data_IF_512510100988
#
_entry.id   IF_512510100988
#
_cell.length_a   1.000
_cell.length_b   1.000
_cell.length_c   1.000
_cell.angle_alpha   90.00
_cell.angle_beta   90.00
_cell.angle_gamma   90.00
#
_symmetry.space_group_name_H-M   'P 1'
#
loop_
_entity.id
_entity.type
_entity.pdbx_description
1 polymer ?
#
# COMPACT_ATOMS: atom_id res chain seq x y z
N UNK A 1 -19.99 -3.06 -6.04
CA UNK A 1 -18.16 -3.35 -4.64
C UNK A 1 -17.48 -2.34 -4.83
N UNK A 2 -16.98 -2.02 -4.08
CA UNK A 2 -15.61 -0.85 -3.81
C UNK A 2 -14.29 -1.53 -4.73
N UNK A 3 -13.80 -0.80 -5.68
CA UNK A 3 -12.47 -1.37 -6.12
C UNK A 3 -11.70 -0.75 -5.04
N UNK A 4 -9.73 -1.40 -4.98
CA UNK A 4 -8.57 -0.92 -4.41
C UNK A 4 -9.10 0.52 -4.66
N UNK A 5 -9.00 0.95 -6.15
CA UNK A 5 -8.21 1.98 -6.21
C UNK A 5 -9.68 2.93 -5.66
N UNK A 6 -10.64 3.13 -5.22
CA UNK A 6 -11.74 3.58 -4.43
C UNK A 6 -11.81 3.57 -2.96
N UNK A 7 -10.72 2.88 -2.28
CA UNK A 7 -9.96 2.82 -0.97
C UNK A 7 -8.64 3.41 -0.74
N UNK A 8 -7.84 3.75 -1.73
CA UNK A 8 -6.52 4.32 -1.75
C UNK A 8 -6.37 5.65 -0.77
N UNK A 9 -7.41 6.06 -0.82
CA UNK A 9 -7.08 7.64 0.28
C UNK A 9 -7.52 7.13 1.63
N UNK A 10 -7.77 6.14 2.07
CA UNK A 10 -7.90 5.39 3.18
C UNK A 10 -8.33 4.27 3.48
N UNK A 11 -6.85 3.59 3.61
CA UNK A 11 -7.14 2.16 3.93
C UNK A 11 -6.80 2.00 5.70
N UNK A 12 -7.42 2.30 6.35
CA UNK A 12 -7.47 2.35 7.81
C UNK A 12 -8.17 1.18 8.35
N UNK A 13 -7.35 0.05 8.94
CA UNK A 13 -7.69 -0.45 9.17
C UNK A 13 -8.16 -2.22 8.34
N UNK A 14 -7.72 -1.64 6.83
CA UNK A 14 -8.03 -2.83 5.91
C UNK A 14 -6.65 -3.86 5.96
N UNK A 15 -7.20 -4.68 5.71
CA UNK A 15 -6.61 -5.92 5.50
C UNK A 15 -6.79 -6.16 4.04
N UNK A 16 -5.27 -6.01 3.70
CA UNK A 16 -5.39 -6.65 2.05
C UNK A 16 -4.72 -8.01 1.69
N UNK A 17 -5.11 -8.63 1.45
CA UNK A 17 -4.21 -10.20 0.74
C UNK A 17 -3.06 -9.90 -0.07
N UNK A 18 -2.21 -10.01 0.49
CA UNK A 18 -0.58 -10.23 0.03
C UNK A 18 -0.58 -10.19 -1.98
N UNK A 19 -1.64 -11.19 -1.93
CA UNK A 19 -1.56 -11.50 -3.76
C UNK A 19 -2.36 -10.47 -4.47
N UNK A 20 -3.52 -9.98 -3.32
CA UNK A 20 -4.51 -8.76 -4.60
C UNK A 20 -3.99 -7.59 -4.37
N UNK A 21 -2.83 -6.53 -3.60
CA UNK A 21 -2.01 -5.95 -3.87
C UNK A 21 -0.86 -6.28 -4.84
N UNK A 22 0.00 -7.03 -4.73
CA UNK A 22 1.01 -7.49 -5.87
C UNK A 22 0.79 -7.32 -7.26
N UNK A 23 -0.57 -8.37 -7.50
CA UNK A 23 -1.59 -8.46 -8.79
C UNK A 23 -2.17 -6.69 -8.79
N UNK A 24 -2.39 -6.23 -8.24
CA UNK A 24 -2.49 -4.71 -8.46
C UNK A 24 -1.51 -3.71 -8.69
N UNK A 25 -0.25 -4.05 -7.61
CA UNK A 25 1.22 -3.27 -8.82
C UNK A 25 1.58 -3.35 -9.59
N UNK A 26 1.51 -5.42 -9.74
CA UNK A 26 2.42 -5.67 -11.00
C UNK A 26 1.42 -5.10 -12.88
N UNK A 27 0.26 -5.02 -12.02
CA UNK A 27 -0.58 -4.60 -13.65
C UNK A 27 -0.62 -2.63 -13.45
N UNK A 28 -0.98 -2.18 -12.05
CA UNK A 28 -0.56 -0.41 -12.41
C UNK A 28 0.60 0.04 -11.30
N UNK A 29 1.35 0.84 -11.46
CA UNK A 29 1.75 1.99 -10.75
C UNK A 29 0.59 2.18 -9.56
N UNK A 30 0.54 2.12 -8.24
CA UNK A 30 -0.12 2.14 -7.52
C UNK A 30 0.23 3.97 -6.93
N UNK A 31 -0.78 4.77 -6.94
CA UNK A 31 -0.87 6.35 -6.16
C UNK A 31 -1.35 5.80 -4.64
N UNK A 32 -0.65 6.08 -3.88
CA UNK A 32 -0.81 6.10 -2.58
C UNK A 32 -0.68 7.94 -1.95
N UNK A 33 -0.05 8.53 -2.63
CA UNK A 33 -0.18 9.52 -2.40
C UNK A 33 -1.09 10.47 -1.23
N UNK A 34 -0.93 11.06 -0.31
CA UNK A 34 -1.26 11.06 0.87
C UNK A 34 -2.39 10.15 1.33
N UNK A 35 -2.34 9.18 1.24
CA UNK A 35 -2.96 7.91 1.59
C UNK A 35 -3.01 7.38 3.10
N UNK A 36 -4.22 7.44 4.46
CA UNK A 36 -4.13 6.91 5.34
C UNK A 36 -3.89 5.28 5.53
N UNK A 37 -2.80 4.96 5.41
CA UNK A 37 -2.79 2.80 5.93
C UNK A 37 -2.51 3.25 7.28
N UNK A 38 -2.94 3.96 8.82
CA UNK A 38 -2.77 3.72 10.01
C UNK A 38 -3.34 2.55 9.90
N UNK A 39 -2.54 1.61 10.90
CA UNK A 39 -3.34 0.44 11.49
C UNK A 39 -3.47 -0.81 10.32
N UNK A 40 -3.67 0.14 9.41
CA UNK A 40 -3.18 -1.29 8.17
C UNK A 40 -1.95 -2.33 8.02
N UNK A 41 -3.09 -3.85 8.18
CA UNK A 41 -1.89 -4.54 7.88
C UNK A 41 -1.34 -4.92 6.47
N UNK A 42 0.26 -4.18 6.52
CA UNK A 42 1.43 -4.44 5.51
C UNK A 42 2.34 -5.44 5.54
N UNK A 43 1.88 -6.39 6.28
CA UNK A 43 3.06 -7.07 6.51
C UNK A 43 3.32 -7.95 5.37
N UNK A 44 4.47 -8.18 4.65
CA UNK A 44 4.40 -8.75 3.33
C UNK A 44 4.22 -7.73 2.14
N UNK A 45 3.79 -6.74 2.34
CA UNK A 45 2.82 -5.94 0.86
C UNK A 45 4.40 -5.37 0.13
N UNK A 46 4.53 -5.51 -1.36
CA UNK A 46 5.27 -5.36 -2.08
C UNK A 46 5.78 -4.01 -3.01
N UNK A 47 5.62 -3.02 -2.85
CA UNK A 47 5.22 -1.91 -2.77
C UNK A 47 6.35 -1.31 -3.77
N UNK A 48 6.45 -2.36 -4.57
CA UNK A 48 7.79 -1.71 -5.98
C UNK A 48 7.02 -0.62 -6.53
N UNK A 49 7.34 0.29 -7.27
CA UNK A 49 7.10 1.42 -7.99
C UNK A 49 5.93 2.55 -7.55
N UNK A 50 5.50 1.93 -6.30
CA UNK A 50 4.39 3.03 -5.45
C UNK A 50 4.65 4.02 -5.07
N UNK A 51 3.92 5.34 -5.75
CA UNK A 51 4.08 6.98 -5.20
C UNK A 51 3.54 6.71 -3.54
N UNK A 52 4.34 7.09 -2.83
CA UNK A 52 4.26 6.73 -1.38
C UNK A 52 4.67 7.86 -0.76
N UNK A 53 4.09 9.32 -1.48
CA UNK A 53 4.94 10.33 -0.96
C UNK A 53 3.47 10.94 0.03
N UNK A 54 3.47 11.55 1.06
CA UNK A 54 2.66 11.70 2.81
C UNK A 54 2.10 10.60 3.42
N UNK A 55 2.13 9.20 2.90
CA UNK A 55 1.61 8.50 3.31
C UNK A 55 1.67 8.54 4.95
N UNK A 56 0.15 7.88 5.66
CA UNK A 56 0.53 7.88 7.38
C UNK A 56 0.79 6.75 7.85
N UNK A 57 2.13 6.21 8.14
CA UNK A 57 2.02 4.57 8.21
C UNK A 57 2.64 4.94 9.75
N UNK A 58 2.91 3.98 10.57
CA UNK A 58 3.03 3.58 12.41
C UNK A 58 4.73 3.17 11.81
N UNK A 59 5.45 3.07 12.82
CA UNK A 59 6.58 2.12 12.68
C UNK A 59 6.88 0.88 12.82
N UNK A 60 6.44 0.52 12.86
CA UNK A 60 5.86 -0.61 12.97
C UNK A 60 5.19 -1.20 11.72
N UNK A 61 4.58 -0.95 11.06
CA UNK A 61 4.86 -0.95 9.70
C UNK A 61 5.21 -0.76 8.70
N UNK A 62 6.33 0.44 8.86
CA UNK A 62 7.39 0.81 8.03
C UNK A 62 8.27 -0.65 8.00
N UNK A 63 8.05 -1.12 9.15
CA UNK A 63 9.35 -2.67 9.24
C UNK A 63 8.72 -4.18 8.87
N UNK A 64 7.52 -3.64 8.50
CA UNK A 64 6.93 -4.42 7.75
C UNK A 64 6.71 -4.86 5.96
N UNK A 65 7.32 -3.29 5.56
CA UNK A 65 6.82 -3.28 4.05
C UNK A 65 8.36 -3.02 3.26
N UNK A 66 8.23 -3.84 2.20
CA UNK A 66 9.01 -4.13 0.98
C UNK A 66 9.40 -3.00 0.14
N UNK A 67 9.83 -2.41 0.23
CA UNK A 67 9.67 -1.08 -0.82
C UNK A 67 11.12 -1.03 -1.53
N UNK A 68 11.16 -1.45 -3.02
CA UNK A 68 11.78 -1.85 -3.82
C UNK A 68 11.49 -0.32 -5.08
N UNK A 69 12.84 0.57 -5.41
CA UNK A 69 12.84 1.42 -6.09
C UNK A 69 13.09 0.58 -7.76
N UNK A 70 12.20 1.07 -8.88
CA UNK A 70 12.79 0.84 -10.05
C UNK A 70 13.98 1.66 -10.28
N UNK A 71 14.64 0.85 -10.90
CA UNK A 71 16.35 1.37 -11.23
C UNK A 71 16.03 1.74 -12.56
#
# INVERSE_FOLDING_TARGET
MKTLKDMIPDLTGVTVEKEKLNQYLESERLDLEDANLWDANLEGAYLKGAYLCGIKITKKQLEQLTIEEDK
#
